data_IF_138225206468
#
_entry.id   IF_138225206468
#
_cell.length_a   1.000
_cell.length_b   1.000
_cell.length_c   1.000
_cell.angle_alpha   90.00
_cell.angle_beta   90.00
_cell.angle_gamma   90.00
#
_symmetry.space_group_name_H-M   'P 1'
#
loop_
_entity.id
_entity.type
_entity.pdbx_description
1 polymer ?
#
# COMPACT_ATOMS: atom_id res chain seq x y z
N UNK A 1 -9.21 21.56 -27.52
CA UNK A 1 -9.16 19.85 -27.14
C UNK A 1 -8.06 19.58 -26.03
N UNK A 2 -6.37 20.25 -26.54
CA UNK A 2 -5.17 20.27 -26.12
C UNK A 2 -5.03 20.66 -24.62
N UNK A 3 -6.00 21.95 -24.25
CA UNK A 3 -6.01 22.34 -23.45
C UNK A 3 -6.64 21.56 -22.29
N UNK A 4 -8.00 21.14 -22.56
CA UNK A 4 -8.84 20.40 -21.85
C UNK A 4 -8.23 19.12 -21.18
N UNK A 5 -7.36 18.21 -22.52
CA UNK A 5 -6.45 16.79 -21.95
C UNK A 5 -5.45 17.47 -21.17
N UNK A 6 -4.71 18.96 -21.10
CA UNK A 6 -4.13 19.20 -19.85
C UNK A 6 -4.20 19.57 -18.60
N UNK A 7 -5.15 20.11 -18.48
CA UNK A 7 -5.84 20.40 -17.27
C UNK A 7 -6.59 19.26 -16.65
N UNK A 8 -6.95 18.52 -17.21
CA UNK A 8 -7.13 16.85 -16.64
C UNK A 8 -6.17 16.20 -16.33
N UNK A 9 -5.17 16.13 -16.84
CA UNK A 9 -3.79 15.69 -16.33
C UNK A 9 -3.01 16.24 -14.89
N UNK A 10 -3.30 17.48 -15.21
CA UNK A 10 -2.89 18.14 -13.71
C UNK A 10 -3.89 18.09 -12.76
N UNK A 11 -5.60 18.14 -13.02
CA UNK A 11 -5.98 17.88 -11.75
C UNK A 11 -5.72 16.24 -11.36
N UNK A 12 -5.36 15.48 -12.19
CA UNK A 12 -5.29 13.94 -12.20
C UNK A 12 -3.83 13.75 -10.88
N UNK A 13 -2.75 14.43 -11.29
CA UNK A 13 -1.75 14.66 -10.64
C UNK A 13 -1.67 15.18 -9.04
N UNK A 14 -2.94 16.34 -9.48
CA UNK A 14 -2.47 16.98 -8.29
C UNK A 14 -3.41 16.39 -7.30
N UNK A 15 -4.20 15.86 -7.50
CA UNK A 15 -5.32 14.59 -6.81
C UNK A 15 -4.10 13.44 -6.17
N UNK A 16 -3.05 12.75 -7.09
CA UNK A 16 -2.94 11.92 -7.09
C UNK A 16 -1.64 12.16 -5.93
N UNK A 17 -1.40 13.46 -5.90
CA UNK A 17 0.11 13.95 -4.78
C UNK A 17 -0.74 14.36 -3.44
N UNK A 18 -1.82 14.84 -3.76
CA UNK A 18 -2.70 15.23 -2.43
C UNK A 18 -2.90 13.92 -1.53
N UNK A 19 -3.59 13.38 -2.34
CA UNK A 19 -3.79 11.50 -2.22
C UNK A 19 -2.25 10.74 -0.94
N UNK A 20 -1.44 10.85 -1.92
CA UNK A 20 0.01 10.61 -1.53
C UNK A 20 0.27 11.30 -0.03
N UNK A 21 0.90 12.40 -0.18
CA UNK A 21 0.78 13.51 1.29
C UNK A 21 -0.29 12.88 1.98
N UNK A 22 -1.36 13.01 1.94
CA UNK A 22 -2.47 12.96 2.97
C UNK A 22 -1.76 11.52 3.48
N UNK A 23 -1.98 10.26 2.77
CA UNK A 23 -1.84 8.91 3.53
C UNK A 23 0.24 8.71 4.08
N UNK A 24 0.82 10.13 3.79
CA UNK A 24 1.82 9.50 4.43
C UNK A 24 2.28 10.54 5.20
N UNK A 25 1.07 11.28 5.78
CA UNK A 25 1.33 12.09 7.13
C UNK A 25 0.95 11.89 8.40
N UNK A 26 1.26 12.02 9.35
CA UNK A 26 1.28 11.45 11.16
C UNK A 26 -0.27 12.16 10.99
N UNK A 27 -1.28 11.84 10.57
CA UNK A 27 -2.90 12.30 11.12
C UNK A 27 -4.00 11.10 11.13
N UNK A 28 -4.32 11.38 12.64
CA UNK A 28 -5.01 10.13 12.70
C UNK A 28 -6.90 10.18 11.84
N UNK A 29 -6.88 11.21 11.16
CA UNK A 29 -8.07 10.95 10.07
C UNK A 29 -7.85 9.95 9.09
N UNK A 30 -6.62 9.60 8.93
CA UNK A 30 -5.97 8.54 7.74
C UNK A 30 -6.85 7.29 8.16
N UNK A 31 -6.79 6.99 9.58
CA UNK A 31 -7.06 5.45 10.02
C UNK A 31 -8.20 5.08 9.24
N UNK A 32 -9.09 5.55 8.58
CA UNK A 32 -10.30 4.70 7.65
C UNK A 32 -9.86 5.24 6.19
N UNK A 33 -8.87 5.70 6.09
CA UNK A 33 -8.77 6.42 4.90
C UNK A 33 -7.54 5.45 3.77
N UNK A 34 -8.01 5.15 2.47
CA UNK A 34 -6.86 4.22 1.84
C UNK A 34 -7.60 2.72 1.86
N UNK A 35 -7.60 1.88 0.53
CA UNK A 35 -7.84 0.71 0.30
C UNK A 35 -7.06 -0.31 1.49
N UNK A 36 -8.25 -1.18 2.33
CA UNK A 36 -8.02 -1.89 2.75
C UNK A 36 -7.46 -3.14 2.48
N UNK A 37 -6.40 -3.63 2.72
CA UNK A 37 -5.34 -5.18 1.28
C UNK A 37 -5.49 -6.30 2.18
N UNK A 38 -5.39 -6.38 3.66
CA UNK A 38 -5.55 -7.13 4.49
C UNK A 38 -5.87 -7.26 6.14
N UNK A 39 -6.68 -7.91 6.35
CA UNK A 39 -6.90 -8.19 8.05
C UNK A 39 -6.21 -9.77 8.72
N UNK A 40 -5.63 -9.17 9.70
CA UNK A 40 -5.06 -9.63 10.93
C UNK A 40 -6.11 -9.91 12.28
N UNK A 41 -6.59 -10.61 13.02
CA UNK A 41 -6.68 -10.55 14.95
C UNK A 41 -5.75 -11.57 15.04
N UNK A 42 -5.65 -10.51 16.62
CA UNK A 42 -4.37 -11.32 17.62
C UNK A 42 -4.93 -10.21 18.94
N UNK A 43 -5.12 -11.24 20.43
CA UNK A 43 -5.33 -11.45 21.66
C UNK A 43 -3.62 -10.33 22.06
N UNK A 44 -3.46 -9.10 22.20
CA UNK A 44 -2.36 -8.49 22.73
C UNK A 44 -2.86 -7.72 23.51
N UNK A 45 -1.83 -7.84 25.08
CA UNK A 45 -2.19 -6.31 26.06
C UNK A 45 -1.68 -5.62 25.78
N UNK A 46 -1.89 -4.00 26.25
CA UNK A 46 -2.20 -3.10 25.72
C UNK A 46 -2.41 -2.09 26.29
N UNK A 47 -1.09 -0.98 27.36
CA UNK A 47 -1.84 -0.45 27.91
C UNK A 47 -1.56 1.10 27.25
N UNK A 48 -2.56 2.20 27.61
CA UNK A 48 -1.68 3.61 27.37
C UNK A 48 -0.03 3.87 27.77
N UNK A 49 -0.39 3.43 29.27
CA UNK A 49 0.93 3.30 29.78
C UNK A 49 2.03 2.89 28.76
N UNK A 50 2.07 2.46 27.84
CA UNK A 50 3.25 1.91 27.19
C UNK A 50 3.57 2.97 26.24
N UNK A 51 2.89 3.76 25.91
CA UNK A 51 2.83 5.03 25.23
C UNK A 51 3.16 6.59 25.70
N UNK A 52 3.67 7.35 25.14
CA UNK A 52 4.27 8.76 25.35
C UNK A 52 3.09 9.71 25.81
N UNK A 53 3.04 10.35 26.32
CA UNK A 53 1.57 11.94 27.01
C UNK A 53 1.28 12.12 25.38
N UNK A 54 2.14 12.03 24.83
CA UNK A 54 1.49 12.39 23.10
C UNK A 54 0.67 10.95 22.31
N UNK A 55 1.15 9.97 22.97
CA UNK A 55 0.52 8.91 22.21
C UNK A 55 1.61 8.16 21.32
N UNK A 56 2.52 8.70 21.55
CA UNK A 56 3.59 7.64 20.84
C UNK A 56 4.42 6.87 21.54
N UNK A 57 4.67 5.56 20.46
CA UNK A 57 5.87 4.12 21.07
C UNK A 57 6.63 4.81 20.00
N UNK A 58 8.18 4.81 20.56
CA UNK A 58 9.50 5.29 18.89
C UNK A 58 9.42 3.61 19.02
N UNK A 59 9.58 2.91 17.71
CA UNK A 59 9.77 1.53 17.60
C UNK A 59 11.53 1.88 16.83
N UNK A 60 12.31 0.53 16.85
CA UNK A 60 13.75 0.92 16.00
C UNK A 60 13.52 0.86 14.64
N UNK A 61 12.57 0.59 13.53
CA UNK A 61 12.48 0.79 12.61
C UNK A 61 10.86 1.38 12.00
N UNK A 62 9.99 2.36 13.29
CA UNK A 62 9.36 2.65 12.62
C UNK A 62 8.13 3.67 14.01
N UNK A 63 6.73 4.02 13.95
CA UNK A 63 6.67 4.76 15.07
C UNK A 63 5.05 3.91 15.08
N UNK A 64 4.69 3.52 16.40
CA UNK A 64 3.53 3.33 17.10
C UNK A 64 2.70 4.95 17.41
N UNK A 65 1.62 4.96 17.00
CA UNK A 65 1.12 5.89 17.32
C UNK A 65 -0.13 5.72 18.27
N UNK A 66 -0.65 5.97 19.15
CA UNK A 66 -2.07 5.69 20.31
C UNK A 66 -2.65 6.64 19.84
N UNK A 67 -4.26 6.29 18.93
CA UNK A 67 -5.30 7.57 18.96
C UNK A 67 -6.42 6.91 19.99
N UNK A 68 -6.55 7.26 21.31
CA UNK A 68 -7.74 6.94 21.82
C UNK A 68 -8.91 7.51 21.49
N UNK A 69 -9.17 8.70 20.94
CA UNK A 69 -10.75 8.92 20.44
C UNK A 69 -10.92 8.14 19.13
N UNK A 70 -9.96 6.91 18.67
CA UNK A 70 -10.81 6.49 17.36
C UNK A 70 -10.23 4.65 17.86
N UNK A 71 -9.61 4.92 19.04
CA UNK A 71 -9.84 3.14 19.38
C UNK A 71 -8.72 2.24 18.76
N UNK A 72 -7.70 3.22 17.96
CA UNK A 72 -6.38 2.56 17.21
C UNK A 72 -5.39 2.61 17.35
N UNK A 73 -4.26 1.86 17.43
CA UNK A 73 -2.94 2.42 17.07
C UNK A 73 -2.71 2.35 16.19
N UNK A 74 -1.60 3.49 14.83
CA UNK A 74 -1.50 3.49 13.95
C UNK A 74 0.35 3.28 13.86
N UNK A 75 0.44 2.35 12.91
CA UNK A 75 1.56 1.74 12.83
C UNK A 75 2.21 2.46 11.46
N UNK A 76 3.56 3.28 11.45
CA UNK A 76 4.38 4.64 10.43
C UNK A 76 5.56 4.07 10.38
N UNK A 77 5.70 2.77 9.65
CA UNK A 77 6.98 2.54 9.10
C UNK A 77 8.12 3.67 8.76
N UNK A 78 9.36 3.84 9.44
CA UNK A 78 10.30 4.78 8.70
C UNK A 78 11.03 4.24 7.56
N UNK A 79 10.58 4.40 6.52
CA UNK A 79 11.55 3.47 5.03
C UNK A 79 13.31 4.02 5.50
N UNK A 80 13.49 5.04 6.20
CA UNK A 80 15.06 5.60 6.12
C UNK A 80 15.68 4.61 6.55
N UNK A 81 15.16 3.54 7.78
CA UNK A 81 15.75 3.10 8.89
C UNK A 81 16.12 1.80 8.55
N UNK A 82 15.61 1.11 7.51
CA UNK A 82 15.46 0.06 6.43
C UNK A 82 16.93 -0.02 5.42
N UNK A 83 17.28 -1.17 5.11
CA UNK A 83 18.39 -1.43 4.62
C UNK A 83 18.40 -0.86 2.89
N UNK A 84 17.16 -0.68 2.35
CA UNK A 84 16.61 -0.53 0.77
C UNK A 84 16.06 1.11 1.93
N UNK A 85 17.03 2.08 1.16
CA UNK A 85 16.34 3.41 1.88
C UNK A 85 15.40 4.25 0.55
N UNK A 86 14.84 3.85 -0.04
CA UNK A 86 14.05 4.04 -0.84
C UNK A 86 12.14 3.76 -0.40
N UNK A 87 11.52 4.58 -1.20
CA UNK A 87 9.50 4.62 -0.51
C UNK A 87 9.35 4.20 -1.93
N UNK A 88 8.65 2.79 -2.19
CA UNK A 88 8.03 2.69 -3.35
C UNK A 88 7.14 3.52 -3.46
N UNK A 89 5.83 3.07 -4.71
CA UNK A 89 4.88 4.18 -5.01
C UNK A 89 3.62 3.64 -4.48
N UNK A 90 4.06 2.36 -3.88
CA UNK A 90 2.75 1.50 -2.65
C UNK A 90 3.20 1.68 -1.40
N UNK A 91 3.15 2.92 -0.52
CA UNK A 91 3.03 2.82 0.70
C UNK A 91 2.87 2.29 1.35
N UNK A 92 2.06 1.28 2.05
CA UNK A 92 1.18 0.92 3.13
C UNK A 92 1.64 1.30 4.96
N UNK A 93 0.25 1.07 5.38
CA UNK A 93 -0.09 1.83 6.39
C UNK A 93 -0.48 0.65 7.58
N UNK A 94 -0.38 0.94 8.88
CA UNK A 94 -1.38 -0.31 9.29
C UNK A 94 -1.99 0.54 10.49
N UNK A 95 -3.25 -0.36 10.60
CA UNK A 95 -3.85 0.18 12.06
C UNK A 95 -4.66 -0.84 13.15
N UNK A 96 -3.84 -0.67 14.12
CA UNK A 96 -4.71 -2.00 15.24
C UNK A 96 -5.97 -1.27 15.69
N UNK A 97 -7.16 -1.70 15.40
CA UNK A 97 -8.26 -1.51 16.30
C UNK A 97 -8.24 -2.52 17.26
N UNK A 98 -8.85 -1.68 18.71
CA UNK A 98 -9.52 -2.28 19.65
C UNK A 98 -10.83 -1.81 20.07
N UNK A 99 -11.22 -2.51 20.90
CA UNK A 99 -12.92 -2.15 21.61
C UNK A 99 -12.29 -2.18 22.53
N UNK A 100 -11.58 -2.39 23.85
CA UNK A 100 -11.36 -1.37 25.12
C UNK A 100 -10.05 -2.00 25.46
N UNK A 101 -9.27 -1.40 26.65
CA UNK A 101 -8.08 -1.38 26.90
C UNK A 101 -8.95 -3.27 27.98
N UNK A 102 -8.29 -3.44 28.23
CA UNK A 102 -8.16 -5.13 29.14
C UNK A 102 -6.96 -5.92 28.88
N UNK A 103 -7.13 -6.96 29.57
CA UNK A 103 -5.62 -7.42 29.99
C UNK A 103 -5.26 -8.92 28.72
N UNK A 104 -5.87 -8.77 28.07
CA UNK A 104 -6.65 -9.58 26.77
C UNK A 104 -7.60 -8.80 25.83
N UNK A 105 -6.80 -7.78 25.36
CA UNK A 105 -7.53 -6.71 24.15
C UNK A 105 -7.01 -7.66 22.86
N UNK A 106 -8.24 -7.57 22.02
CA UNK A 106 -8.31 -8.19 20.48
C UNK A 106 -8.06 -7.21 19.94
N UNK A 107 -6.61 -7.26 19.31
CA UNK A 107 -6.40 -6.13 18.25
C UNK A 107 -6.68 -6.87 16.43
N UNK A 108 -7.56 -5.92 15.89
CA UNK A 108 -7.80 -6.12 14.39
C UNK A 108 -6.12 -5.18 13.75
N UNK A 109 -5.98 -5.94 12.91
CA UNK A 109 -4.70 -5.44 12.82
C UNK A 109 -5.50 -5.33 10.92
N UNK A 110 -5.48 -3.78 10.16
CA UNK A 110 -6.02 -3.74 8.88
C UNK A 110 -4.81 -2.93 8.24
N UNK A 111 -4.48 -3.62 7.29
CA UNK A 111 -3.27 -2.92 6.31
C UNK A 111 -3.90 -1.97 5.07
N UNK A 112 -3.78 -1.33 4.80
CA UNK A 112 -4.25 -0.03 4.12
C UNK A 112 -2.86 0.64 2.95
N UNK A 113 -3.52 0.79 2.07
CA UNK A 113 -2.64 1.81 0.73
C UNK A 113 -3.14 2.23 0.22
N UNK A 114 -2.63 3.81 -0.26
CA UNK A 114 -3.23 4.82 -1.04
C UNK A 114 -4.71 4.64 -1.81
N UNK A 115 -5.63 4.92 -2.51
CA UNK A 115 -6.65 5.07 -3.37
C UNK A 115 -5.38 5.15 -5.07
N UNK A 116 -5.28 6.19 -5.00
CA UNK A 116 -4.29 6.78 -6.06
C UNK A 116 -3.30 5.24 -6.43
N UNK A 117 -2.41 4.87 -5.61
CA UNK A 117 -1.63 3.61 -5.74
C UNK A 117 -2.34 2.50 -6.53
N UNK A 118 -3.49 2.48 -6.21
CA UNK A 118 -4.28 1.36 -6.23
C UNK A 118 -4.94 1.76 -7.89
N UNK A 119 -5.72 2.98 -8.04
CA UNK A 119 -6.04 3.55 -9.28
C UNK A 119 -5.25 3.92 -10.55
N UNK A 120 -4.09 4.18 -10.15
CA UNK A 120 -2.92 4.30 -11.04
C UNK A 120 -2.54 2.71 -11.49
N UNK A 121 -2.37 1.53 -10.64
CA UNK A 121 -2.01 0.26 -10.69
C UNK A 121 -3.22 0.13 -11.63
N UNK A 122 -4.15 -0.14 -11.30
CA UNK A 122 -5.64 -0.35 -12.10
C UNK A 122 -5.54 -0.37 -13.72
N UNK A 123 -5.83 0.93 -13.63
CA UNK A 123 -5.68 2.09 -15.09
C UNK A 123 -4.22 1.87 -15.83
N UNK A 124 -3.48 1.86 -15.39
CA UNK A 124 -1.69 1.14 -16.33
C UNK A 124 -1.80 -0.35 -16.97
N UNK A 125 -2.78 -1.11 -15.84
CA UNK A 125 -2.97 -2.48 -16.39
C UNK A 125 -4.23 -2.45 -17.72
N UNK A 126 -5.37 -1.45 -17.06
CA UNK A 126 -6.13 -1.58 -18.14
C UNK A 126 -6.26 -1.28 -19.71
N UNK A 127 -4.89 -0.03 -19.23
CA UNK A 127 -4.58 0.63 -20.36
C UNK A 127 -3.87 0.21 -21.69
N UNK A 128 -2.74 -0.90 -20.92
CA UNK A 128 -1.72 -1.57 -21.84
C UNK A 128 -2.63 -2.90 -21.75
N UNK A 129 -3.41 -3.85 -21.21
CA UNK A 129 -4.23 -4.69 -21.86
C UNK A 129 -5.28 -4.39 -22.89
N UNK A 130 -6.30 -3.65 -22.84
CA UNK A 130 -6.74 -2.35 -23.69
C UNK A 130 -6.25 -2.28 -25.27
N UNK A 131 -5.21 -1.46 -24.95
CA UNK A 131 -4.20 -1.41 -26.26
C UNK A 131 -4.02 -2.21 -26.55
N UNK A 132 -2.82 -3.58 -26.46
CA UNK A 132 -2.85 -4.55 -26.54
C UNK A 132 -3.86 -5.42 -27.70
N UNK A 133 -5.23 -5.54 -26.87
CA UNK A 133 -6.22 -6.26 -27.49
C UNK A 133 -6.88 -5.42 -28.88
N UNK A 134 -7.00 -3.98 -28.83
CA UNK A 134 -7.44 -3.22 -29.69
C UNK A 134 -6.96 -3.36 -30.75
N UNK A 135 -5.11 -3.85 -30.65
CA UNK A 135 -4.35 -3.77 -31.65
C UNK A 135 -4.54 -4.64 -32.48
N UNK A 136 -4.63 -5.72 -31.61
CA UNK A 136 -4.77 -6.98 -31.85
C UNK A 136 -6.08 -7.59 -32.89
N UNK A 137 -7.06 -6.82 -32.58
CA UNK A 137 -8.16 -6.67 -33.19
C UNK A 137 -7.92 -5.92 -34.82
N UNK A 138 -7.42 -5.01 -34.21
CA UNK A 138 -7.18 -3.99 -35.10
C UNK A 138 -6.42 -4.57 -37.00
N UNK A 139 -5.53 -5.48 -35.84
CA UNK A 139 -4.41 -5.83 -36.61
C UNK A 139 -5.37 -6.90 -37.58
N UNK A 140 -5.85 -7.91 -37.19
CA UNK A 140 -6.88 -8.87 -37.79
C UNK A 140 -7.37 -8.55 -38.50
N UNK A 141 -8.58 -7.32 -38.29
CA UNK A 141 -9.67 -7.09 -39.23
C UNK A 141 -8.23 -6.71 -40.78
N UNK A 142 -7.78 -6.27 -40.58
CA UNK A 142 -6.75 -5.32 -41.65
C UNK A 142 -5.90 -6.63 -41.94
N UNK A 143 -6.22 -8.05 -42.16
CA UNK A 143 -5.56 -9.06 -42.82
C UNK A 143 -3.74 -9.44 -42.26
N UNK A 144 -3.61 -8.40 -41.14
CA UNK A 144 -1.95 -8.51 -40.87
C UNK A 144 -1.55 -10.23 -40.51
N UNK A 145 -2.75 -10.84 -40.12
CA UNK A 145 -2.67 -12.58 -40.01
C UNK A 145 -2.59 -13.16 -41.12
N UNK A 146 -2.84 -12.72 -42.60
CA UNK A 146 -2.97 -13.35 -43.74
C UNK A 146 -1.96 -14.20 -44.48
N UNK A 147 -0.49 -13.37 -44.06
CA UNK A 147 0.70 -13.63 -44.48
C UNK A 147 1.66 -14.22 -43.39
N UNK A 148 2.31 -15.04 -43.64
CA UNK A 148 3.37 -15.77 -42.96
C UNK A 148 4.41 -14.60 -42.07
N UNK A 149 5.18 -13.84 -42.78
CA UNK A 149 5.26 -12.44 -42.45
C UNK A 149 4.72 -11.86 -41.17
N UNK A 150 3.68 -11.18 -41.97
CA UNK A 150 2.18 -10.79 -41.01
C UNK A 150 2.07 -11.46 -39.77
N UNK A 151 1.56 -13.02 -39.71
CA UNK A 151 1.73 -13.52 -38.55
C UNK A 151 2.48 -13.64 -37.54
N UNK A 152 3.98 -13.69 -37.84
CA UNK A 152 4.88 -13.59 -37.11
C UNK A 152 5.19 -12.21 -36.26
N UNK A 153 5.02 -11.22 -37.01
CA UNK A 153 4.85 -9.62 -36.49
C UNK A 153 3.72 -9.86 -35.84
N UNK A 154 2.28 -9.85 -35.78
CA UNK A 154 1.24 -10.09 -34.87
C UNK A 154 1.81 -10.76 -33.74
N UNK A 155 2.35 -12.13 -33.98
CA UNK A 155 3.17 -12.75 -32.75
C UNK A 155 3.55 -11.91 -31.61
N UNK A 156 4.76 -11.40 -32.59
CA UNK A 156 6.30 -11.32 -31.76
C UNK A 156 5.49 -9.56 -30.86
N UNK A 157 4.66 -8.93 -31.79
CA UNK A 157 4.08 -7.33 -31.06
C UNK A 157 3.20 -8.31 -29.29
N UNK A 158 2.41 -9.44 -29.77
CA UNK A 158 1.82 -9.29 -28.79
C UNK A 158 2.29 -9.88 -27.64
N UNK A 159 3.63 -11.01 -28.00
CA UNK A 159 4.22 -11.38 -27.14
C UNK A 159 5.21 -10.19 -26.29
N UNK A 160 5.41 -8.86 -26.90
CA UNK A 160 5.99 -8.13 -26.03
C UNK A 160 5.42 -7.11 -25.25
N UNK A 161 3.75 -7.09 -26.10
CA UNK A 161 3.02 -6.49 -24.84
C UNK A 161 2.66 -7.40 -23.44
N UNK A 162 2.31 -8.82 -24.08
CA UNK A 162 2.43 -9.67 -23.00
C UNK A 162 3.51 -9.68 -21.82
N UNK A 163 5.04 -8.88 -22.35
CA UNK A 163 6.01 -9.20 -21.23
C UNK A 163 6.03 -8.00 -20.73
N UNK A 164 5.29 -6.94 -21.21
CA UNK A 164 5.29 -5.24 -20.52
C UNK A 164 4.12 -5.82 -18.95
N UNK A 165 3.14 -6.61 -19.30
CA UNK A 165 2.26 -6.61 -18.35
C UNK A 165 2.87 -7.51 -17.35
N UNK A 166 3.76 -8.38 -17.73
CA UNK A 166 4.39 -9.61 -16.65
C UNK A 166 5.37 -8.57 -15.68
N UNK A 167 6.29 -8.31 -16.78
CA UNK A 167 7.24 -7.18 -15.94
C UNK A 167 6.03 -5.88 -15.00
N UNK A 168 5.46 -5.54 -15.55
CA UNK A 168 4.59 -4.35 -14.51
C UNK A 168 3.82 -5.42 -13.01
N UNK A 169 3.60 -6.19 -13.56
CA UNK A 169 2.89 -7.38 -12.49
C UNK A 169 3.76 -7.74 -11.29
N UNK A 170 5.17 -7.68 -11.69
CA UNK A 170 6.46 -8.82 -11.21
C UNK A 170 6.90 -7.23 -10.07
N UNK A 171 6.70 -5.87 -10.82
CA UNK A 171 7.27 -4.43 -10.02
C UNK A 171 6.62 -4.73 -9.04
N UNK A 172 4.79 -4.47 -9.43
CA UNK A 172 3.46 -4.18 -8.20
C UNK A 172 3.84 -5.11 -7.11
N UNK A 173 4.10 -6.77 -7.57
CA UNK A 173 3.95 -7.67 -6.27
C UNK A 173 5.50 -7.42 -5.69
N UNK A 174 6.44 -7.00 -6.05
CA UNK A 174 7.56 -6.90 -5.60
C UNK A 174 7.85 -5.58 -4.68
N UNK A 175 7.23 -4.93 -5.08
CA UNK A 175 7.06 -3.50 -4.02
C UNK A 175 6.03 -3.53 -3.63
N UNK A 176 5.06 -4.54 -3.13
CA UNK A 176 3.88 -4.75 -2.57
C UNK A 176 4.80 -5.37 -1.15
N UNK A 177 5.38 -6.55 -1.74
CA UNK A 177 6.35 -7.27 -0.67
C UNK A 177 6.95 -6.73 0.11
N UNK A 178 7.90 -5.48 -0.54
CA UNK A 178 8.79 -5.05 0.12
C UNK A 178 8.14 -3.98 1.53
N UNK A 179 7.15 -3.69 1.22
CA UNK A 179 6.31 -2.56 2.18
C UNK A 179 5.58 -3.36 2.87
N UNK A 180 4.67 -4.35 2.67
CA UNK A 180 4.29 -5.29 4.04
C UNK A 180 5.46 -5.92 4.23
N UNK A 181 6.47 -6.42 4.32
CA UNK A 181 7.63 -6.69 5.10
C UNK A 181 8.11 -5.36 5.57
N UNK A 182 8.00 -4.30 5.23
CA UNK A 182 8.35 -3.46 6.31
C UNK A 182 7.20 -2.74 7.40
N UNK A 183 6.25 -3.28 6.96
CA UNK A 183 5.36 -2.78 8.37
C UNK A 183 4.74 -4.22 9.19
N UNK A 184 5.18 -5.64 8.36
CA UNK A 184 5.50 -6.15 9.49
C UNK A 184 6.45 -6.10 10.61
N UNK A 185 7.55 -5.89 10.02
CA UNK A 185 8.93 -5.48 11.11
C UNK A 185 8.21 -4.65 12.18
N UNK A 186 7.81 -3.56 11.97
CA UNK A 186 7.35 -2.35 13.01
C UNK A 186 6.44 -3.09 13.39
N UNK A 187 4.98 -3.78 13.55
CA UNK A 187 4.08 -4.31 14.12
C UNK A 187 5.00 -5.40 14.60
N UNK A 188 6.02 -6.23 14.36
CA UNK A 188 6.62 -7.52 15.40
C UNK A 188 7.30 -6.83 16.57
N UNK A 189 8.03 -5.50 16.15
CA UNK A 189 8.18 -4.73 16.99
C UNK A 189 7.36 -4.31 18.13
N UNK A 190 6.64 -3.67 17.62
CA UNK A 190 5.40 -3.41 18.85
C UNK A 190 4.92 -4.37 19.96
N UNK A 191 4.54 -5.72 18.74
CA UNK A 191 4.46 -6.86 19.36
C UNK A 191 5.67 -7.28 20.86
N UNK A 192 6.70 -7.32 20.38
CA UNK A 192 7.70 -7.32 21.40
C UNK A 192 7.62 -6.55 22.56
N UNK A 193 7.49 -5.19 22.09
CA UNK A 193 7.45 -4.30 23.17
C UNK A 193 6.78 -4.25 24.44
N UNK A 194 5.55 -4.77 23.64
CA UNK A 194 4.21 -5.03 24.25
C UNK A 194 4.00 -6.28 25.60
N UNK A 195 4.88 -7.50 24.71
CA UNK A 195 5.08 -8.69 25.58
C UNK A 195 5.81 -8.66 26.56
N UNK A 196 7.00 -8.28 26.21
CA UNK A 196 8.05 -7.94 27.37
C UNK A 196 7.99 -6.84 28.33
N UNK A 197 7.07 -6.28 28.46
CA UNK A 197 7.00 -5.65 29.85
C UNK A 197 5.91 -6.44 30.95
N UNK A 198 6.47 -7.30 31.48
CA UNK A 198 5.93 -8.01 32.88
C UNK A 198 5.22 -7.09 33.48
N UNK A 199 3.87 -7.61 34.03
CA UNK A 199 3.03 -6.59 35.08
C UNK A 199 3.58 -6.18 36.04
N UNK A 200 4.28 -4.79 36.11
CA UNK A 200 4.64 -4.02 37.04
C UNK A 200 3.55 -4.56 37.75
N UNK A 201 3.21 -5.35 39.03
CA UNK A 201 2.38 -5.23 39.89
C UNK A 201 2.77 -4.32 40.68
N UNK A 202 1.42 -2.94 40.76
CA UNK A 202 1.43 -2.68 41.75
C UNK A 202 1.12 -3.34 43.41
N UNK A 203 1.93 -3.62 43.97
CA UNK A 203 2.33 -2.89 45.45
C UNK A 203 2.20 -1.98 46.06
#
# INVERSE_FOLDING_TARGET
>A
MQAVILLGAVIVVGLVAADWIAFTRKNPRVLGYGLAIGRQQEALRVSPDDFDANGYLPLPHGLAWLCPGQHAIILLPEWKRFGLRFRTAWPLNGALHYDSFSDCTELRFIKRMPWSSALLTALWFLTVAGGLIAYLVSYARAGGFASAPGAFLGVALSGLGLLVLLFGLIVVVAAYRLEDKRLMVVYDELRAVLCEKPSQKLD
#
